data_IF_863205910306
#
_entry.id   IF_863205910306
#
_cell.length_a   1.000
_cell.length_b   1.000
_cell.length_c   1.000
_cell.angle_alpha   90.00
_cell.angle_beta   90.00
_cell.angle_gamma   90.00
#
_symmetry.space_group_name_H-M   'P 1'
#
loop_
_entity.id
_entity.type
_entity.pdbx_description
1 polymer ?
#
# COMPACT_ATOMS: atom_id res chain seq x y z
N UNK A 1 13.16 13.28 6.42
CA UNK A 1 14.42 12.93 6.61
C UNK A 1 14.78 12.74 7.77
N UNK A 2 14.48 10.93 8.31
CA UNK A 2 14.32 10.42 9.53
C UNK A 2 15.73 9.61 10.10
N UNK A 3 16.55 9.84 10.72
CA UNK A 3 17.78 9.26 10.84
C UNK A 3 17.70 7.40 11.71
N UNK A 4 16.33 7.50 12.23
CA UNK A 4 15.89 6.02 12.88
C UNK A 4 14.92 6.02 12.42
N UNK A 5 14.43 4.52 12.28
CA UNK A 5 13.26 4.13 12.51
C UNK A 5 13.31 2.19 12.95
N UNK A 6 12.37 2.55 13.90
CA UNK A 6 11.68 1.11 14.91
C UNK A 6 13.65 0.93 16.00
N UNK A 7 13.99 2.38 16.83
CA UNK A 7 15.09 2.25 16.97
C UNK A 7 16.47 1.91 16.63
N UNK A 8 16.63 1.31 15.32
CA UNK A 8 17.41 1.26 13.90
C UNK A 8 17.83 2.72 13.32
N UNK A 9 19.07 2.95 13.06
CA UNK A 9 19.53 3.52 11.65
C UNK A 9 18.69 3.65 10.45
N UNK A 10 17.85 4.62 9.63
CA UNK A 10 17.40 3.97 8.55
C UNK A 10 18.07 3.90 7.20
N UNK A 11 17.68 2.99 5.99
CA UNK A 11 18.01 2.30 5.28
C UNK A 11 19.37 3.52 4.70
N UNK A 12 18.87 4.46 4.23
CA UNK A 12 19.90 5.32 3.75
C UNK A 12 21.24 6.04 4.25
N UNK A 13 20.93 6.21 5.82
CA UNK A 13 22.26 6.30 7.01
C UNK A 13 23.06 5.39 7.09
N UNK A 14 23.10 3.66 6.28
CA UNK A 14 23.61 2.64 6.66
C UNK A 14 24.20 2.68 5.17
N UNK A 15 23.75 2.79 4.69
CA UNK A 15 23.58 2.08 3.16
C UNK A 15 23.82 3.23 2.05
N UNK A 16 23.45 4.74 2.22
CA UNK A 16 23.64 5.76 1.71
C UNK A 16 22.14 6.10 0.90
N UNK A 17 21.78 7.25 0.04
CA UNK A 17 20.75 7.79 -0.32
C UNK A 17 20.56 6.84 -2.07
N UNK A 18 21.25 6.70 -2.63
CA UNK A 18 21.62 5.69 -3.91
C UNK A 18 20.91 4.66 -4.01
N UNK A 19 21.47 3.96 -2.47
CA UNK A 19 21.22 2.00 -2.36
C UNK A 19 19.94 2.12 -1.96
N UNK A 20 19.58 2.92 -0.91
CA UNK A 20 17.96 3.11 -0.14
C UNK A 20 17.37 2.91 -1.38
N UNK A 21 17.03 4.09 -2.44
CA UNK A 21 16.02 4.35 -3.30
C UNK A 21 16.06 2.56 -4.64
N UNK A 22 17.55 2.21 -4.86
CA UNK A 22 17.23 0.85 -5.40
C UNK A 22 16.54 -0.35 -4.59
N UNK A 23 16.97 -0.32 -3.74
CA UNK A 23 16.24 -1.14 -2.39
C UNK A 23 14.69 -1.12 -2.52
N UNK A 24 14.00 0.25 -2.40
CA UNK A 24 13.14 0.05 -2.58
C UNK A 24 13.03 -0.29 -3.69
N UNK A 25 12.65 -0.21 -4.83
CA UNK A 25 12.59 0.02 -6.09
C UNK A 25 12.35 -1.62 -6.21
N UNK A 26 13.53 -2.13 -5.73
CA UNK A 26 13.59 -3.61 -5.95
C UNK A 26 12.38 -4.36 -5.22
N UNK A 27 12.32 -3.96 -3.73
CA UNK A 27 11.07 -4.43 -3.27
C UNK A 27 10.09 -4.43 -3.35
N UNK A 28 9.87 -3.09 -4.54
CA UNK A 28 8.33 -3.25 -5.30
C UNK A 28 8.28 -4.56 -6.58
N UNK A 29 9.45 -4.03 -6.94
CA UNK A 29 9.29 -5.07 -8.15
C UNK A 29 8.92 -6.78 -7.80
N UNK A 30 9.78 -7.19 -6.57
CA UNK A 30 9.62 -8.28 -5.97
C UNK A 30 8.36 -8.52 -5.25
N UNK A 31 7.66 -7.44 -5.06
CA UNK A 31 6.03 -7.84 -4.50
C UNK A 31 5.44 -8.32 -5.55
N UNK A 32 5.54 -7.89 -6.82
CA UNK A 32 4.63 -8.73 -7.86
C UNK A 32 5.37 -9.72 -8.31
N UNK A 33 6.70 -10.17 -8.74
CA UNK A 33 7.50 -11.42 -8.66
C UNK A 33 6.49 -11.98 -8.08
N UNK A 34 7.03 -12.18 -6.46
CA UNK A 34 6.49 -13.08 -5.59
C UNK A 34 4.97 -13.47 -5.77
N UNK A 35 3.95 -12.43 -5.76
CA UNK A 35 2.84 -12.97 -6.34
C UNK A 35 2.36 -14.22 -7.19
N UNK A 36 3.26 -13.37 -8.45
CA UNK A 36 2.92 -14.14 -9.64
C UNK A 36 3.50 -15.54 -9.96
N UNK A 37 4.76 -15.65 -8.99
CA UNK A 37 5.30 -16.94 -9.01
C UNK A 37 5.78 -17.84 -7.72
N UNK A 38 5.22 -17.32 -6.82
CA UNK A 38 5.15 -18.13 -5.42
C UNK A 38 3.64 -18.90 -4.86
N UNK A 39 2.86 -18.01 -5.42
CA UNK A 39 1.03 -18.35 -5.44
C UNK A 39 0.85 -20.29 -5.99
N UNK A 40 0.59 -20.66 -5.11
CA UNK A 40 0.14 -22.15 -5.93
C UNK A 40 -1.06 -22.45 -5.21
N UNK A 41 -1.95 -23.11 -5.97
CA UNK A 41 -3.32 -23.79 -5.54
C UNK A 41 -4.34 -23.16 -5.91
N UNK A 42 -4.33 -21.82 -6.45
CA UNK A 42 -4.79 -20.66 -7.04
C UNK A 42 -5.15 -20.67 -8.05
N UNK A 43 -6.50 -20.64 -9.00
CA UNK A 43 -6.36 -20.04 -10.65
C UNK A 43 -5.95 -18.90 -10.85
N UNK A 44 -5.15 -18.93 -12.20
CA UNK A 44 -3.94 -17.86 -12.85
C UNK A 44 -4.68 -16.18 -13.18
N UNK A 45 -6.14 -16.61 -13.36
CA UNK A 45 -7.48 -15.53 -13.64
C UNK A 45 -7.27 -14.60 -12.28
N UNK A 46 -7.29 -15.49 -11.28
CA UNK A 46 -7.61 -15.12 -9.64
C UNK A 46 -5.96 -14.23 -9.23
N UNK A 47 -4.83 -14.81 -9.73
CA UNK A 47 -3.50 -14.33 -9.35
C UNK A 47 -3.59 -12.64 -9.99
N UNK A 48 -3.96 -13.14 -11.54
CA UNK A 48 -3.71 -11.40 -12.04
C UNK A 48 -4.93 -10.48 -11.65
N UNK A 49 -5.88 -10.93 -10.95
CA UNK A 49 -6.61 -10.44 -9.99
C UNK A 49 -6.13 -9.10 -9.29
N UNK A 50 -5.38 -10.36 -8.62
CA UNK A 50 -4.96 -10.21 -7.62
C UNK A 50 -3.53 -8.87 -7.56
N UNK A 51 -3.15 -8.98 -8.70
CA UNK A 51 -1.82 -8.11 -9.20
C UNK A 51 -2.43 -7.08 -9.39
N UNK A 52 -3.51 -6.93 -10.58
CA UNK A 52 -4.42 -5.92 -10.13
C UNK A 52 -4.64 -4.76 -9.18
N UNK A 53 -5.18 -5.64 -8.32
CA UNK A 53 -5.49 -4.92 -6.82
C UNK A 53 -4.39 -4.40 -6.59
N UNK A 54 -3.26 -5.21 -5.96
CA UNK A 54 -2.30 -5.05 -5.09
C UNK A 54 -1.78 -3.33 -5.96
N UNK A 55 -1.81 -3.34 -7.28
CA UNK A 55 -1.13 -2.22 -8.29
C UNK A 55 -1.73 -1.20 -8.44
N UNK A 56 -3.46 -1.41 -7.84
CA UNK A 56 -4.43 -0.16 -7.59
C UNK A 56 -4.06 0.57 -5.98
N UNK A 57 -4.18 -0.64 -5.26
CA UNK A 57 -4.13 -0.43 -3.58
C UNK A 57 -2.79 0.93 -3.53
N UNK A 58 -1.40 0.29 -4.14
CA UNK A 58 0.06 1.44 -4.26
C UNK A 58 0.20 2.14 -5.12
N UNK A 59 -0.37 2.53 -6.20
CA UNK A 59 -0.46 3.37 -7.39
C UNK A 59 -0.78 4.94 -6.80
N UNK A 60 -1.58 5.30 -7.97
CA UNK A 60 -1.59 6.96 -8.09
C UNK A 60 -3.02 6.79 -7.55
N UNK A 61 -3.44 5.86 -7.34
CA UNK A 61 -4.90 5.95 -6.64
C UNK A 61 -5.44 5.32 -5.16
N UNK A 62 -3.95 5.29 -4.95
CA UNK A 62 -3.65 4.49 -2.99
C UNK A 62 -2.43 5.10 -2.61
N UNK A 63 -1.59 4.25 -1.89
CA UNK A 63 -0.53 4.78 -1.35
C UNK A 63 0.32 5.89 -1.98
N UNK A 64 0.84 6.33 -3.03
CA UNK A 64 1.49 6.91 -3.58
C UNK A 64 0.68 8.15 -3.67
N UNK A 65 -0.42 8.35 -3.76
CA UNK A 65 -1.41 9.66 -3.72
C UNK A 65 -1.36 10.29 -2.30
N UNK A 66 -1.68 9.36 -1.61
CA UNK A 66 -1.80 9.29 -0.02
C UNK A 66 -0.30 10.35 0.28
N UNK A 67 0.82 9.58 -0.20
CA UNK A 67 1.90 10.07 0.48
C UNK A 67 2.60 11.48 -0.45
N UNK A 68 2.36 11.51 -1.78
CA UNK A 68 2.37 12.72 -2.51
C UNK A 68 1.88 14.19 -1.97
N UNK A 69 0.28 13.69 -1.68
CA UNK A 69 -0.89 15.16 -1.25
C UNK A 69 0.71 15.31 0.28
N UNK A 70 0.39 14.41 1.02
CA UNK A 70 0.92 14.40 2.29
C UNK A 70 2.15 15.21 2.21
N UNK A 71 3.35 15.24 1.64
CA UNK A 71 4.63 15.83 1.30
C UNK A 71 4.34 17.36 0.71
N UNK A 72 3.09 17.81 -0.06
CA UNK A 72 2.71 19.10 -0.67
C UNK A 72 1.94 19.63 0.03
N UNK A 73 1.65 18.86 1.33
CA UNK A 73 1.29 19.84 2.62
C UNK A 73 1.94 20.32 3.77
N UNK A 74 3.22 20.08 4.15
CA UNK A 74 3.94 20.10 4.74
C UNK A 74 4.67 21.52 4.56
N UNK A 75 4.39 22.23 5.49
CA UNK A 75 4.44 23.80 5.63
C UNK A 75 2.61 24.39 5.14
N UNK A 76 1.72 23.91 4.96
CA UNK A 76 0.70 24.43 5.19
C UNK A 76 -0.31 24.94 6.32
N UNK A 77 -0.56 26.01 6.76
CA UNK A 77 -1.26 26.07 8.08
C UNK A 77 -2.69 26.00 8.49
N UNK A 78 -3.16 26.01 6.96
CA UNK A 78 -5.03 25.87 7.00
C UNK A 78 -5.27 24.62 5.84
N UNK A 79 -4.80 23.25 6.66
CA UNK A 79 -5.29 22.11 5.93
C UNK A 79 -6.49 21.52 6.91
N UNK A 80 -7.87 21.30 5.56
CA UNK A 80 -8.98 21.45 6.30
C UNK A 80 -9.26 19.58 6.56
N UNK A 81 -10.19 19.53 7.32
CA UNK A 81 -10.61 17.64 7.42
C UNK A 81 -10.60 16.71 6.32
N UNK A 82 -10.89 17.20 5.42
CA UNK A 82 -11.71 16.29 4.35
C UNK A 82 -9.48 16.36 3.39
N UNK A 83 -9.12 17.07 3.13
CA UNK A 83 -7.71 17.19 3.37
C UNK A 83 -7.12 15.98 3.79
N UNK A 84 -7.32 16.46 5.22
CA UNK A 84 -6.39 14.94 6.51
C UNK A 84 -7.02 14.06 5.92
N UNK A 85 -8.36 13.90 5.76
CA UNK A 85 -8.96 12.51 5.85
C UNK A 85 -8.37 11.85 4.20
N UNK A 86 -8.32 12.65 3.07
CA UNK A 86 -7.50 11.58 1.30
C UNK A 86 -6.32 11.65 1.96
N UNK A 87 -5.57 12.42 3.16
CA UNK A 87 -3.56 11.75 3.28
C UNK A 87 -4.03 10.63 4.12
N UNK A 88 -5.33 10.25 4.86
CA UNK A 88 -5.36 9.06 5.88
C UNK A 88 -5.57 8.38 5.37
N UNK A 89 -6.92 8.36 4.27
CA UNK A 89 -7.25 7.13 3.48
C UNK A 89 -6.42 6.58 2.51
N UNK A 90 -5.29 7.53 1.82
CA UNK A 90 -4.60 6.73 0.79
C UNK A 90 -3.30 6.39 1.30
N UNK A 91 -2.57 7.36 2.44
CA UNK A 91 -1.44 7.08 2.81
C UNK A 91 -1.28 5.64 3.44
N UNK A 92 -2.34 5.23 4.35
CA UNK A 92 -2.56 4.39 5.15
C UNK A 92 -3.79 3.39 5.05
N UNK A 93 -4.83 3.45 4.80
CA UNK A 93 -5.62 2.52 4.87
C UNK A 93 -5.90 1.86 3.38
N UNK A 94 -5.47 2.76 1.95
CA UNK A 94 -5.50 1.88 1.21
C UNK A 94 -4.53 0.35 0.46
N UNK A 95 -3.64 0.26 1.59
CA UNK A 95 -2.98 -0.76 1.72
C UNK A 95 -3.13 -1.67 2.32
N UNK A 96 -3.95 -1.29 3.57
CA UNK A 96 -4.61 -2.49 4.58
C UNK A 96 -5.72 -3.04 4.14
N UNK A 97 -6.74 -2.06 3.41
CA UNK A 97 -7.30 -2.75 2.09
C UNK A 97 -7.00 -3.47 1.15
N UNK A 98 -6.01 -2.94 0.34
CA UNK A 98 -5.17 -3.78 -0.22
C UNK A 98 -5.11 -5.29 0.05
N UNK A 99 -4.35 -5.21 1.58
CA UNK A 99 -3.69 -6.61 2.04
C UNK A 99 -5.09 -7.41 2.40
N UNK A 100 -6.31 -7.03 2.67
CA UNK A 100 -7.22 -7.73 3.34
C UNK A 100 -7.67 -8.43 1.70
N UNK A 101 -7.98 -7.60 0.47
CA UNK A 101 -8.79 -7.54 -0.50
C UNK A 101 -8.04 -8.57 -1.11
N UNK A 102 -6.92 -8.89 -1.38
CA UNK A 102 -5.60 -9.82 -1.62
C UNK A 102 -6.02 -11.20 -1.12
N UNK A 103 -5.78 -11.14 0.12
CA UNK A 103 -6.63 -12.45 1.16
C UNK A 103 -7.96 -13.05 0.73
N UNK A 104 -8.78 -12.16 0.19
CA UNK A 104 -10.07 -12.63 -0.05
C UNK A 104 -10.21 -13.22 -1.18
N UNK A 105 -9.68 -12.67 -1.91
CA UNK A 105 -9.80 -13.10 -3.76
C UNK A 105 -9.16 -14.36 -3.35
N UNK A 106 -7.13 -14.66 -2.72
CA UNK A 106 -6.87 -15.65 -2.64
C UNK A 106 -7.51 -16.96 -2.15
N UNK A 107 -8.29 -16.12 -1.66
CA UNK A 107 -9.33 -17.06 -0.14
C UNK A 107 -10.06 -18.08 -1.50
N UNK A 108 -10.76 -17.51 -2.02
CA UNK A 108 -12.00 -17.26 -2.90
C UNK A 108 -13.22 -17.16 -2.65
N UNK A 109 -13.08 -16.25 -2.12
CA UNK A 109 -14.22 -15.64 -1.72
C UNK A 109 -15.11 -14.84 -2.92
N UNK A 110 -16.36 -14.62 -2.67
CA UNK A 110 -16.95 -13.84 -3.94
C UNK A 110 -17.24 -12.41 -3.74
N UNK A 111 -17.52 -12.05 -4.86
CA UNK A 111 -17.27 -10.30 -5.19
C UNK A 111 -18.09 -9.64 -3.77
N UNK A 112 -19.31 -10.35 -3.44
CA UNK A 112 -20.02 -9.43 -2.37
C UNK A 112 -19.11 -9.53 -1.32
N UNK A 113 -18.86 -10.66 -1.01
CA UNK A 113 -17.88 -10.84 0.31
C UNK A 113 -16.21 -10.03 0.52
N UNK A 114 -15.56 -9.93 -1.14
CA UNK A 114 -14.52 -8.71 -0.95
C UNK A 114 -14.99 -7.30 -0.73
N UNK A 115 -16.20 -7.29 -1.48
CA UNK A 115 -16.38 -5.92 -1.53
C UNK A 115 -17.26 -5.31 0.53
N UNK A 116 -17.60 -6.81 1.14
CA UNK A 116 -17.97 -6.59 2.90
C UNK A 116 -16.61 -6.45 3.38
N UNK A 117 -15.48 -6.84 2.79
CA UNK A 117 -14.19 -7.00 3.37
C UNK A 117 -12.93 -5.65 3.06
N UNK A 118 -13.80 -5.00 1.80
CA UNK A 118 -12.95 -3.95 1.73
C UNK A 118 -13.75 -2.94 2.43
N UNK A 119 -14.80 -2.37 2.66
CA UNK A 119 -15.34 -1.74 3.57
C UNK A 119 -15.17 -1.84 4.57
N UNK A 120 -14.66 -2.89 5.54
CA UNK A 120 -14.04 -3.28 6.53
C UNK A 120 -12.74 -2.62 7.02
N UNK A 121 -12.06 -2.78 5.59
CA UNK A 121 -10.82 -2.84 5.74
C UNK A 121 -10.47 -0.88 5.82
N UNK A 122 -11.34 -0.69 5.15
CA UNK A 122 -11.45 1.12 4.93
C UNK A 122 -11.54 1.56 6.21
N UNK A 123 -13.01 0.86 7.17
CA UNK A 123 -12.76 1.69 8.23
C UNK A 123 -11.46 1.50 9.74
N UNK A 124 -11.09 0.11 9.52
CA UNK A 124 -10.27 0.06 10.77
C UNK A 124 -8.68 0.76 9.69
N UNK A 125 -8.75 0.92 8.75
CA UNK A 125 -7.90 1.98 7.93
C UNK A 125 -7.73 3.56 8.57
N UNK A 126 -9.25 3.91 8.54
CA UNK A 126 -9.40 5.59 9.40
C UNK A 126 -9.29 5.54 10.71
N UNK A 127 -9.55 3.99 11.29
CA UNK A 127 -9.40 4.27 13.16
C UNK A 127 -7.91 4.89 13.57
#
# INVERSE_FOLDING_TARGET
NDDLRRGKPTNHMVFGEDVAVLAGDSLLAFAFELIATSTTGVPADRIVRVIGELAKSIGSEGLVAGQVIDICSEGMTDVGLEHLEFIHVHKTAALLEGSVVLGAILGGATDPEVEKLRKFARCIGFL
#
